data_IF_166797992995
#
_entry.id   IF_166797992995
#
_cell.length_a   1.000
_cell.length_b   1.000
_cell.length_c   1.000
_cell.angle_alpha   90.00
_cell.angle_beta   90.00
_cell.angle_gamma   90.00
#
_symmetry.space_group_name_H-M   'P 1'
#
loop_
_entity.id
_entity.type
_entity.pdbx_description
1 polymer ?
#
# COMPACT_ATOMS: atom_id res chain seq x y z
N UNK A 1 9.99 -1.88 2.95
CA UNK A 1 11.17 -2.45 3.38
C UNK A 1 12.14 -1.90 2.61
N UNK A 2 13.42 -2.25 3.00
CA UNK A 2 14.37 -2.20 2.96
C UNK A 2 15.37 -3.43 2.00
N UNK A 3 16.29 -3.49 1.03
CA UNK A 3 16.76 -4.68 1.09
C UNK A 3 18.29 -4.75 1.72
N UNK A 4 18.50 -5.86 2.29
CA UNK A 4 19.64 -6.10 3.02
C UNK A 4 20.92 -5.55 2.31
N UNK A 5 21.44 -5.22 3.67
CA UNK A 5 22.71 -4.23 3.08
C UNK A 5 22.72 -3.18 2.66
N UNK A 6 21.54 -2.36 2.15
CA UNK A 6 20.97 -0.70 1.75
C UNK A 6 22.16 -0.14 2.82
N UNK A 7 22.61 0.98 1.99
CA UNK A 7 22.95 2.40 2.64
C UNK A 7 22.16 2.87 3.43
N UNK A 8 21.72 2.78 4.24
CA UNK A 8 20.70 4.23 5.23
C UNK A 8 21.14 5.59 4.98
N UNK A 9 22.69 6.07 4.58
CA UNK A 9 22.53 7.31 4.17
C UNK A 9 22.85 7.72 2.89
N UNK A 10 22.68 6.76 1.72
CA UNK A 10 22.16 6.97 0.40
C UNK A 10 22.12 5.54 0.02
N UNK A 11 20.08 6.16 -0.27
CA UNK A 11 19.20 5.11 -0.23
C UNK A 11 19.01 5.06 -1.90
N UNK A 12 19.02 4.21 -2.79
CA UNK A 12 18.44 4.01 -4.10
C UNK A 12 17.20 3.73 -4.17
N UNK A 13 16.53 3.87 -5.36
CA UNK A 13 14.76 3.35 -5.66
C UNK A 13 14.93 2.01 -4.81
N UNK A 14 15.90 1.25 -6.02
CA UNK A 14 16.47 -0.05 -6.04
C UNK A 14 16.28 -0.81 -4.68
N UNK A 15 16.91 0.10 -3.81
CA UNK A 15 17.24 -0.74 -2.02
C UNK A 15 15.22 -0.90 -1.66
N UNK A 16 13.93 -0.03 -2.26
CA UNK A 16 13.16 -0.13 -1.37
C UNK A 16 12.15 -1.40 -2.13
N UNK A 17 11.58 -2.38 -1.49
CA UNK A 17 11.47 -3.38 -1.78
C UNK A 17 9.80 -3.18 -1.52
N UNK A 18 8.99 -3.62 -2.28
CA UNK A 18 7.15 -4.15 -2.06
C UNK A 18 7.62 -5.38 -1.19
N UNK A 19 6.24 -4.83 0.07
CA UNK A 19 6.50 -5.65 1.39
C UNK A 19 5.28 -6.92 1.11
N UNK A 20 4.64 -6.96 -0.13
CA UNK A 20 3.73 -7.91 -0.45
C UNK A 20 4.50 -9.28 -1.40
N UNK A 21 5.45 -8.52 -2.41
CA UNK A 21 6.06 -9.15 -3.62
C UNK A 21 7.70 -9.36 -3.60
N UNK A 22 8.42 -8.28 -2.41
CA UNK A 22 9.75 -7.99 -2.44
C UNK A 22 10.24 -7.77 -3.35
N UNK A 23 9.79 -7.19 -4.62
CA UNK A 23 10.01 -6.53 -5.82
C UNK A 23 10.72 -5.01 -5.61
N UNK A 24 11.89 -5.00 -6.08
CA UNK A 24 11.99 -3.89 -5.99
C UNK A 24 11.58 -2.64 -6.87
N UNK A 25 11.43 -1.47 -6.13
CA UNK A 25 11.29 0.23 -6.97
C UNK A 25 11.90 0.22 -7.71
N UNK A 26 10.98 0.02 -9.17
CA UNK A 26 11.84 0.85 -10.40
C UNK A 26 10.78 1.97 -10.72
N UNK A 27 11.26 2.89 -11.91
CA UNK A 27 10.16 3.95 -12.45
C UNK A 27 8.85 3.31 -13.28
N UNK A 28 9.28 2.05 -13.94
CA UNK A 28 8.15 1.07 -14.41
C UNK A 28 6.89 1.12 -13.93
N UNK A 29 7.32 0.69 -12.46
CA UNK A 29 6.41 0.17 -11.24
C UNK A 29 5.73 1.28 -10.21
N UNK A 30 4.49 2.18 -10.51
CA UNK A 30 4.38 3.15 -9.15
C UNK A 30 4.47 2.12 -7.87
N UNK A 31 5.13 2.61 -6.72
CA UNK A 31 5.17 2.22 -5.50
C UNK A 31 4.36 3.24 -4.29
N UNK A 32 3.54 2.96 -3.47
CA UNK A 32 2.89 3.59 -2.49
C UNK A 32 3.65 3.27 -1.20
N UNK A 33 4.05 4.09 -0.51
CA UNK A 33 4.59 4.24 0.93
C UNK A 33 3.61 3.93 1.76
N UNK A 34 3.52 3.38 3.06
CA UNK A 34 2.31 3.44 4.52
C UNK A 34 3.31 3.98 5.30
N UNK A 35 2.76 3.68 6.62
CA UNK A 35 3.00 3.62 7.55
C UNK A 35 4.65 3.06 8.14
N UNK A 36 5.56 3.77 8.55
CA UNK A 36 6.67 3.16 8.99
C UNK A 36 7.58 2.60 7.48
N UNK A 37 7.65 3.21 6.72
CA UNK A 37 8.17 2.93 5.52
C UNK A 37 7.72 1.59 4.87
N UNK A 38 6.53 0.81 5.22
CA UNK A 38 5.97 0.06 4.78
C UNK A 38 5.76 0.50 3.24
N UNK A 39 5.57 -0.74 2.53
CA UNK A 39 5.33 -0.12 0.78
C UNK A 39 4.82 -1.32 0.02
N UNK A 40 3.98 -0.97 -1.19
CA UNK A 40 2.97 -1.58 -2.28
C UNK A 40 3.37 -1.33 -3.47
N UNK A 41 3.66 -2.10 -4.30
CA UNK A 41 3.42 -1.63 -6.06
C UNK A 41 2.31 -1.95 -6.08
N UNK A 42 2.43 -1.38 -7.41
CA UNK A 42 1.30 -1.16 -8.08
C UNK A 42 0.25 -2.38 -8.52
N UNK A 43 1.39 -3.58 -8.79
CA UNK A 43 1.11 -4.90 -9.25
C UNK A 43 -0.12 -5.83 -7.90
N UNK A 44 0.83 -5.06 -6.53
CA UNK A 44 0.21 -5.99 -5.78
C UNK A 44 -1.02 -5.28 -5.38
N UNK A 45 -0.89 -4.38 -5.72
CA UNK A 45 -2.26 -3.50 -5.09
C UNK A 45 -3.21 -3.65 -6.19
N UNK A 46 -3.15 -3.75 -7.20
CA UNK A 46 -3.90 -4.23 -7.94
C UNK A 46 -4.55 -5.33 -8.87
N UNK A 47 -4.21 -6.56 -7.39
CA UNK A 47 -4.53 -7.81 -7.08
C UNK A 47 -5.56 -7.42 -5.77
N UNK A 48 -4.87 -7.21 -4.65
CA UNK A 48 -5.61 -6.54 -3.56
C UNK A 48 -6.90 -6.10 -3.93
N UNK A 49 -6.88 -5.07 -5.37
CA UNK A 49 -8.22 -4.30 -5.46
C UNK A 49 -9.23 -5.28 -6.25
N UNK A 50 -8.97 -6.28 -7.26
CA UNK A 50 -9.62 -6.68 -7.96
C UNK A 50 -10.00 -8.36 -6.64
N UNK A 51 -9.53 -8.34 -6.04
CA UNK A 51 -10.03 -9.45 -4.47
C UNK A 51 -10.68 -9.04 -3.72
N UNK A 52 -10.28 -7.44 -3.28
CA UNK A 52 -11.25 -7.31 -1.66
C UNK A 52 -12.40 -6.52 -2.11
N UNK A 53 -12.23 -5.86 -3.34
CA UNK A 53 -12.98 -4.44 -3.50
C UNK A 53 -13.80 -5.01 -4.73
N UNK A 54 -13.30 -5.09 -5.63
CA UNK A 54 -14.43 -6.51 -6.63
C UNK A 54 -14.86 -7.75 -6.61
N UNK A 55 -14.32 -8.48 -6.11
CA UNK A 55 -14.60 -9.82 -5.79
C UNK A 55 -15.36 -10.26 -4.07
N UNK A 56 -15.14 -9.34 -3.74
CA UNK A 56 -15.36 -9.30 -2.17
C UNK A 56 -14.70 -10.05 -1.28
N UNK A 57 -13.14 -10.65 -1.28
CA UNK A 57 -12.82 -11.44 -0.75
C UNK A 57 -12.12 -10.81 0.30
N UNK A 58 -12.21 -12.09 1.16
CA UNK A 58 -11.57 -11.93 2.42
C UNK A 58 -10.82 -12.47 3.67
N UNK A 59 -9.36 -12.85 3.62
CA UNK A 59 -8.07 -13.33 4.10
C UNK A 59 -8.08 -13.00 5.44
N UNK A 60 -8.85 -13.28 6.26
CA UNK A 60 -8.62 -12.09 7.57
C UNK A 60 -8.44 -13.96 8.53
N UNK A 61 -7.49 -14.06 9.20
CA UNK A 61 -6.80 -15.00 10.26
C UNK A 61 -7.26 -13.89 11.77
N UNK A 62 -7.28 -14.99 12.43
CA UNK A 62 -7.15 -14.23 13.95
C UNK A 62 -5.89 -13.63 13.83
N UNK A 63 -5.86 -12.38 14.47
CA UNK A 63 -5.02 -11.36 15.12
C UNK A 63 -3.76 -10.76 13.64
N UNK A 64 -4.30 -10.61 13.18
CA UNK A 64 -3.89 -10.15 11.47
C UNK A 64 -3.50 -8.85 11.69
N UNK A 65 -2.68 -7.94 11.31
CA UNK A 65 -2.08 -7.07 11.53
C UNK A 65 -2.06 -6.42 9.79
N UNK A 66 -2.93 -5.55 9.52
CA UNK A 66 -2.20 -4.82 8.13
C UNK A 66 -0.84 -4.23 8.47
N UNK A 67 -0.23 -4.47 6.89
CA UNK A 67 1.35 -3.86 6.75
C UNK A 67 1.50 -2.41 6.96
N UNK A 68 0.39 -1.98 5.55
CA UNK A 68 0.02 -0.35 5.16
C UNK A 68 0.24 0.06 6.69
N UNK A 69 -0.83 0.01 7.60
CA UNK A 69 -1.58 0.87 8.52
C UNK A 69 -0.89 0.13 9.94
N UNK A 70 -0.55 -1.01 9.66
CA UNK A 70 -0.21 -1.30 11.51
C UNK A 70 -1.22 -1.46 12.27
N UNK A 71 -2.09 -1.49 11.73
CA UNK A 71 -3.02 -1.45 12.53
C UNK A 71 -4.14 -3.19 12.76
N UNK A 72 -4.86 -3.71 13.59
CA UNK A 72 -5.53 -4.65 13.80
C UNK A 72 -6.92 -3.98 12.97
N UNK A 73 -7.19 -4.86 12.14
CA UNK A 73 -8.57 -4.34 11.15
C UNK A 73 -9.67 -5.51 11.71
N UNK A 74 -10.97 -5.17 11.81
CA UNK A 74 -12.31 -5.93 11.62
C UNK A 74 -12.71 -6.18 9.62
N UNK A 75 -12.43 -4.98 9.04
CA UNK A 75 -12.71 -5.03 7.62
C UNK A 75 -11.73 -6.30 6.61
N UNK A 76 -12.30 -6.76 5.84
CA UNK A 76 -11.80 -7.70 4.97
C UNK A 76 -10.17 -7.36 4.83
N UNK A 77 -9.46 -8.17 4.21
CA UNK A 77 -8.08 -8.00 3.52
C UNK A 77 -7.56 -9.16 2.52
N UNK A 78 -6.66 -8.32 1.65
CA UNK A 78 -5.91 -9.21 1.24
C UNK A 78 -4.43 -9.91 1.54
N UNK A 79 -4.90 -11.25 1.54
CA UNK A 79 -2.98 -11.80 2.16
C UNK A 79 -2.31 -11.91 1.00
N UNK A 80 -0.94 -11.69 0.83
CA UNK A 80 0.09 -11.86 -0.16
C UNK A 80 0.26 -13.59 -0.19
N UNK A 81 0.18 -13.97 -1.53
CA UNK A 81 0.10 -15.67 -1.65
C UNK A 81 1.42 -15.98 -1.76
N UNK A 82 2.35 -14.62 -1.79
CA UNK A 82 3.98 -14.94 -1.97
C UNK A 82 4.34 -14.74 -0.43
N UNK A 83 3.69 -13.78 0.36
CA UNK A 83 4.40 -13.41 1.72
C UNK A 83 3.63 -13.61 2.80
N UNK A 84 3.37 -14.65 3.52
CA UNK A 84 1.98 -15.10 4.49
C UNK A 84 1.63 -14.13 5.41
N UNK A 85 2.68 -13.34 5.60
CA UNK A 85 2.68 -12.08 7.04
C UNK A 85 2.13 -10.95 6.40
N UNK A 86 2.39 -10.96 4.85
CA UNK A 86 2.24 -9.34 4.27
C UNK A 86 0.38 -9.18 4.02
N UNK A 87 -0.02 -8.89 5.12
CA UNK A 87 -1.74 -8.11 4.89
C UNK A 87 -1.75 -6.73 4.38
N UNK A 88 -2.70 -6.46 3.52
CA UNK A 88 -3.03 -5.08 3.33
C UNK A 88 -5.04 -4.58 3.67
N UNK A 89 -5.60 -3.88 4.52
CA UNK A 89 -6.69 -3.92 4.85
C UNK A 89 -7.75 -3.26 3.37
N UNK A 90 -8.86 -3.45 3.49
CA UNK A 90 -9.48 -2.51 2.80
C UNK A 90 -9.45 -1.52 2.21
N UNK A 91 -9.04 -0.74 3.56
CA UNK A 91 -9.14 0.86 3.83
C UNK A 91 -7.71 1.09 2.65
N UNK A 92 -6.61 0.90 3.38
CA UNK A 92 -5.34 0.61 2.54
C UNK A 92 -5.33 0.68 1.08
N UNK A 93 -5.96 -0.36 0.63
CA UNK A 93 -6.27 -0.58 -0.67
C UNK A 93 -7.02 1.02 -1.72
N UNK A 94 -7.97 1.02 -0.77
CA UNK A 94 -8.46 2.13 -1.80
C UNK A 94 -7.87 3.46 -1.37
N UNK A 95 -7.31 4.08 0.00
CA UNK A 95 -6.13 5.20 -0.19
C UNK A 95 -5.09 4.95 -0.95
N UNK A 96 -4.03 3.49 -1.06
CA UNK A 96 -3.56 3.60 -1.81
C UNK A 96 -3.74 3.64 -3.42
N UNK A 97 -5.15 2.93 -4.03
CA UNK A 97 -5.24 3.39 -5.38
C UNK A 97 -6.03 4.35 -6.24
N UNK A 98 -6.17 5.06 -4.62
CA UNK A 98 -6.68 6.74 -5.12
C UNK A 98 -5.27 7.84 -5.24
N UNK A 99 -4.51 7.74 -4.21
CA UNK A 99 -2.96 8.21 -4.61
C UNK A 99 -2.22 8.10 -6.09
N UNK A 100 -2.14 6.79 -6.35
CA UNK A 100 -1.72 6.34 -7.54
C UNK A 100 -2.66 7.05 -8.93
N UNK A 101 -3.86 7.23 -9.02
CA UNK A 101 -5.37 7.68 -9.68
C UNK A 101 -4.67 9.20 -10.10
N UNK A 102 -4.15 9.84 -8.69
CA UNK A 102 -3.98 11.16 -8.83
C UNK A 102 -2.63 11.48 -9.29
N UNK A 103 -1.52 10.55 -9.34
CA UNK A 103 -0.33 10.91 -10.18
C UNK A 103 -0.64 11.27 -11.51
N UNK A 104 -1.83 11.09 -11.82
CA UNK A 104 -2.17 10.79 -13.58
C UNK A 104 -3.21 12.14 -13.97
N UNK A 105 -3.19 12.76 -12.93
CA UNK A 105 -3.52 14.25 -12.94
C UNK A 105 -2.70 15.34 -13.21
N UNK A 106 -2.62 15.72 -14.59
CA UNK A 106 -2.32 16.63 -15.19
C UNK A 106 -3.61 17.85 -14.59
N UNK A 107 -3.44 19.14 -14.09
CA UNK A 107 -3.96 20.17 -13.32
C UNK A 107 -4.78 19.92 -11.62
N UNK A 108 -4.25 19.55 -11.05
CA UNK A 108 -4.66 19.69 -9.57
C UNK A 108 -4.64 21.12 -8.67
N UNK A 109 -5.58 21.78 -8.42
CA UNK A 109 -5.02 22.99 -7.07
C UNK A 109 -6.25 22.01 -6.23
N UNK A 110 -5.70 21.94 -4.76
CA UNK A 110 -6.43 21.89 -3.67
C UNK A 110 -7.30 22.70 -3.26
N UNK A 111 -8.81 22.70 -2.73
CA UNK A 111 -9.82 23.53 -2.44
C UNK A 111 -9.58 24.01 -1.16
N UNK A 112 -9.63 24.94 -0.72
CA UNK A 112 -9.27 25.99 0.60
C UNK A 112 -10.76 25.35 1.70
N UNK A 113 -9.72 24.70 2.80
CA UNK A 113 -11.20 24.04 4.07
C UNK A 113 -11.64 25.64 4.15
N UNK A 114 -13.45 25.38 4.64
CA UNK A 114 -14.28 26.27 4.70
C UNK A 114 -14.74 25.58 6.44
N UNK A 115 -14.62 26.21 7.23
CA UNK A 115 -14.71 26.09 8.40
C UNK A 115 -15.38 25.23 9.03
N UNK A 116 -15.69 24.48 10.42
CA UNK A 116 -16.23 24.03 11.39
C UNK A 116 -17.17 24.68 12.15
N UNK A 117 -18.77 24.25 12.12
CA UNK A 117 -19.65 25.15 12.99
C UNK A 117 -20.18 23.89 13.85
N UNK A 118 -19.81 23.75 15.51
CA UNK A 118 -21.35 23.17 16.08
C UNK A 118 -20.38 23.62 17.39
#
# INVERSE_FOLDING_TARGET
MFKENSNSDSMEMSDVLCDFCRREWTEDIPMIEGHHGSCICGKCLNVGWASVIENEMDDTIPDWKCTMCLEHRKDPCYRSPAYEEAFICRRCIRIAAQALRKEDLDDWEAPKPTRRTE
#
